data_IF_439734664135
#
_entry.id   IF_439734664135
#
_cell.length_a   1.000
_cell.length_b   1.000
_cell.length_c   1.000
_cell.angle_alpha   90.00
_cell.angle_beta   90.00
_cell.angle_gamma   90.00
#
_symmetry.space_group_name_H-M   'P 1'
#
loop_
_entity.id
_entity.type
_entity.pdbx_description
1 polymer ?
#
# COMPACT_ATOMS: atom_id res chain seq x y z
N UNK A 1 -24.94 39.64 2.24
CA UNK A 1 -24.09 39.60 1.14
C UNK A 1 -24.65 38.82 0.17
N UNK A 2 -25.19 39.37 -1.17
CA UNK A 2 -25.41 38.63 -2.01
C UNK A 2 -24.09 38.50 -2.79
N UNK A 3 -24.46 37.31 -4.35
CA UNK A 3 -23.14 36.77 -5.08
C UNK A 3 -22.53 37.97 -5.83
N UNK A 4 -23.69 39.24 -6.01
CA UNK A 4 -23.01 40.50 -6.53
C UNK A 4 -22.42 41.36 -5.80
N UNK A 5 -22.44 41.48 -4.72
CA UNK A 5 -21.46 42.24 -3.33
C UNK A 5 -20.86 41.54 -3.22
N UNK A 6 -20.84 40.19 -3.07
CA UNK A 6 -19.90 39.05 -3.69
C UNK A 6 -18.36 39.26 -4.25
N UNK A 7 -18.84 38.93 -5.40
CA UNK A 7 -17.45 39.16 -6.29
C UNK A 7 -17.11 40.81 -7.01
N UNK A 8 -18.12 41.53 -6.79
CA UNK A 8 -17.80 43.16 -6.63
C UNK A 8 -16.48 43.32 -5.58
N UNK A 9 -16.66 43.17 -4.27
CA UNK A 9 -15.69 43.32 -3.11
C UNK A 9 -14.48 42.63 -3.82
N UNK A 10 -14.88 41.16 -4.09
CA UNK A 10 -13.58 40.24 -4.60
C UNK A 10 -12.88 40.79 -5.80
N UNK A 11 -13.36 41.57 -6.96
CA UNK A 11 -12.65 42.49 -8.21
C UNK A 11 -11.59 43.35 -7.35
N UNK A 12 -12.23 44.04 -6.41
CA UNK A 12 -12.01 45.09 -5.22
C UNK A 12 -10.48 45.15 -4.95
N UNK A 13 -10.72 44.26 -4.22
CA UNK A 13 -9.25 43.37 -3.52
C UNK A 13 -8.26 43.04 -4.68
N UNK A 14 -8.45 42.69 -5.38
CA UNK A 14 -7.42 41.71 -5.73
C UNK A 14 -7.66 42.60 -7.46
N UNK A 15 -7.43 44.04 -7.37
CA UNK A 15 -7.14 45.82 -7.94
C UNK A 15 -5.38 45.40 -8.26
N UNK A 16 -4.49 44.55 -7.28
CA UNK A 16 -3.36 44.81 -7.40
C UNK A 16 -2.28 43.83 -7.61
N UNK A 17 -3.27 42.47 -8.59
CA UNK A 17 -2.91 41.54 -9.59
C UNK A 17 -3.01 41.70 -11.18
N UNK A 18 -1.92 41.47 -11.64
CA UNK A 18 -2.22 40.86 -13.57
C UNK A 18 -3.38 40.98 -14.08
N UNK A 19 -4.12 41.88 -14.66
CA UNK A 19 -5.31 41.83 -15.35
C UNK A 19 -5.88 40.42 -15.44
N UNK A 20 -4.74 39.96 -16.51
CA UNK A 20 -4.85 38.05 -16.83
C UNK A 20 -5.28 37.71 -15.79
N UNK A 21 -4.44 37.45 -14.96
CA UNK A 21 -4.68 36.39 -13.32
C UNK A 21 -6.06 36.76 -12.86
N UNK A 22 -6.55 38.11 -12.73
CA UNK A 22 -7.73 39.13 -12.06
C UNK A 22 -8.50 38.31 -12.70
N UNK A 23 -8.89 38.34 -13.95
CA UNK A 23 -9.93 38.15 -15.00
C UNK A 23 -10.30 36.14 -14.67
N UNK A 24 -8.96 35.53 -14.55
CA UNK A 24 -9.49 34.10 -14.21
C UNK A 24 -9.56 33.65 -13.01
N UNK A 25 -9.17 34.57 -11.87
CA UNK A 25 -9.66 34.26 -10.78
C UNK A 25 -10.91 34.62 -10.57
N UNK A 26 -11.81 35.69 -10.73
CA UNK A 26 -13.03 35.98 -11.13
C UNK A 26 -13.79 35.13 -11.46
N UNK A 27 -13.39 34.54 -12.98
CA UNK A 27 -13.91 33.78 -13.88
C UNK A 27 -14.20 32.14 -12.90
N UNK A 28 -13.28 31.94 -12.11
CA UNK A 28 -13.61 31.07 -11.19
C UNK A 28 -14.25 30.83 -10.27
N UNK A 29 -14.53 32.03 -9.71
CA UNK A 29 -15.14 32.03 -8.70
C UNK A 29 -16.96 32.09 -9.13
N UNK A 30 -16.52 32.72 -10.21
CA UNK A 30 -18.23 33.20 -10.86
C UNK A 30 -18.51 31.84 -11.59
N UNK A 31 -18.12 30.92 -11.97
CA UNK A 31 -18.30 29.60 -12.39
C UNK A 31 -18.64 29.20 -10.88
N UNK A 32 -17.93 28.92 -9.71
CA UNK A 32 -18.50 28.03 -8.62
C UNK A 32 -19.73 28.23 -8.40
N UNK A 33 -20.09 30.18 -8.06
CA UNK A 33 -21.40 30.43 -7.88
C UNK A 33 -22.39 30.09 -8.99
N UNK A 34 -21.83 29.61 -10.13
CA UNK A 34 -23.21 28.87 -11.39
C UNK A 34 -23.35 27.51 -11.12
N UNK A 35 -22.41 27.21 -10.97
CA UNK A 35 -22.71 25.52 -10.72
C UNK A 35 -23.81 25.29 -9.57
N UNK A 36 -23.45 25.99 -8.04
CA UNK A 36 -24.18 26.16 -7.15
C UNK A 36 -25.38 26.32 -7.22
N UNK A 37 -25.53 27.03 -8.17
CA UNK A 37 -26.79 27.76 -8.77
C UNK A 37 -27.95 28.88 -7.69
N UNK A 38 -28.92 29.08 -8.06
CA UNK A 38 -29.33 30.36 -7.42
C UNK A 38 -29.59 30.37 -5.94
N UNK A 39 -30.43 28.82 -5.91
CA UNK A 39 -31.14 28.10 -4.79
C UNK A 39 -29.94 27.75 -3.47
N UNK A 40 -28.61 28.27 -3.81
CA UNK A 40 -27.40 27.64 -3.17
C UNK A 40 -26.18 28.64 -2.56
N UNK A 41 -26.63 30.21 -3.76
CA UNK A 41 -26.03 31.53 -3.33
C UNK A 41 -25.46 31.72 -1.52
N UNK A 42 -26.62 31.69 -0.70
CA UNK A 42 -26.34 31.80 0.44
C UNK A 42 -25.51 30.84 1.26
N UNK A 43 -25.71 29.46 0.89
CA UNK A 43 -24.53 28.45 1.46
C UNK A 43 -23.31 28.47 0.81
N UNK A 44 -23.05 28.75 0.14
CA UNK A 44 -22.01 29.26 -1.27
C UNK A 44 -20.83 30.39 -0.37
N UNK A 45 -21.53 31.24 -0.10
CA UNK A 45 -20.87 32.30 0.52
C UNK A 45 -20.52 32.06 2.33
N UNK A 46 -21.17 30.66 2.79
CA UNK A 46 -20.88 30.85 3.88
C UNK A 46 -19.81 29.70 3.94
N UNK A 47 -19.52 28.97 3.14
CA UNK A 47 -18.54 27.97 3.09
C UNK A 47 -17.54 28.49 2.35
N UNK A 48 -17.38 29.77 1.85
CA UNK A 48 -16.47 30.44 1.05
C UNK A 48 -15.23 31.47 1.67
N UNK A 49 -16.37 32.09 3.21
CA UNK A 49 -15.88 32.61 4.01
C UNK A 49 -15.87 33.75 3.42
N UNK A 50 -15.62 35.04 3.65
CA UNK A 50 -15.14 36.08 3.85
C UNK A 50 -14.20 36.80 2.17
N UNK A 51 -14.75 37.81 1.24
CA UNK A 51 -14.44 37.75 0.02
C UNK A 51 -12.70 38.39 0.15
N UNK A 52 -12.09 38.73 1.67
CA UNK A 52 -10.87 39.31 1.69
C UNK A 52 -9.76 37.70 1.81
N UNK A 53 -10.55 36.91 2.44
CA UNK A 53 -9.56 35.38 2.82
C UNK A 53 -9.39 35.11 1.69
N UNK A 54 -10.24 35.30 0.26
CA UNK A 54 -10.68 34.39 -1.06
C UNK A 54 -9.68 35.02 -1.86
N UNK A 55 -9.29 36.75 -2.01
CA UNK A 55 -8.50 37.59 -2.21
C UNK A 55 -6.80 37.30 -1.47
N UNK A 56 -7.03 36.93 -0.59
CA UNK A 56 -5.65 36.46 0.05
C UNK A 56 -4.99 35.10 -0.38
N UNK A 57 -6.00 34.11 -0.19
CA UNK A 57 -5.62 32.55 -0.49
C UNK A 57 -4.89 32.99 -2.39
N UNK A 58 -5.69 33.41 -3.10
CA UNK A 58 -5.55 34.22 -4.49
C UNK A 58 -4.11 34.83 -4.88
N UNK A 59 -4.02 35.61 -3.96
CA UNK A 59 -2.28 36.75 -3.69
C UNK A 59 -1.18 35.58 -3.36
N UNK A 60 -1.14 34.60 -2.51
CA UNK A 60 -0.63 33.53 -1.91
C UNK A 60 -0.70 32.50 -3.35
N UNK A 61 -1.51 32.25 -4.01
CA UNK A 61 -1.32 31.33 -5.22
C UNK A 61 -0.17 31.55 -5.88
N UNK A 62 -0.60 33.07 -6.40
CA UNK A 62 -0.03 33.76 -7.37
C UNK A 62 1.26 34.19 -7.15
N UNK A 63 1.70 34.40 -5.42
CA UNK A 63 2.96 34.86 -5.28
C UNK A 63 3.76 33.40 -4.85
N UNK A 64 3.36 32.22 -4.51
CA UNK A 64 4.38 31.28 -3.90
C UNK A 64 4.39 29.80 -4.68
N UNK A 65 3.42 30.05 -5.79
CA UNK A 65 3.84 29.06 -6.87
C UNK A 65 3.81 27.55 -6.34
N UNK A 66 2.51 26.41 -6.43
CA UNK A 66 2.52 24.97 -6.02
C UNK A 66 2.38 25.07 -4.76
N UNK A 67 0.97 24.30 -4.26
CA UNK A 67 0.34 23.93 -3.29
C UNK A 67 1.48 23.74 -1.86
N UNK A 68 2.02 22.69 -2.37
CA UNK A 68 2.58 21.28 -1.27
C UNK A 68 4.76 21.54 -1.50
N UNK A 69 5.54 22.08 -2.11
CA UNK A 69 6.80 22.10 -2.61
C UNK A 69 7.15 23.68 -1.88
N UNK A 70 7.65 23.47 -0.68
CA UNK A 70 8.32 24.46 0.01
C UNK A 70 9.79 24.65 -0.84
N UNK A 71 10.03 25.69 -1.53
CA UNK A 71 11.29 26.00 -2.21
C UNK A 71 12.71 26.41 -1.26
N UNK A 72 13.70 26.39 -2.17
CA UNK A 72 14.96 26.24 -1.50
C UNK A 72 15.16 27.92 -2.24
N UNK A 73 15.51 29.23 -1.54
CA UNK A 73 15.77 30.49 -2.25
C UNK A 73 17.31 30.49 -1.87
N UNK A 74 17.73 31.63 -2.31
CA UNK A 74 19.49 31.93 -1.36
C UNK A 74 19.15 32.55 0.02
N UNK A 75 18.36 32.80 1.00
CA UNK A 75 18.17 33.19 2.07
C UNK A 75 18.08 32.16 3.28
N UNK A 76 17.33 30.77 2.38
CA UNK A 76 16.66 29.42 3.34
C UNK A 76 15.68 28.90 2.82
N UNK A 77 15.04 27.89 3.52
CA UNK A 77 13.78 27.50 3.02
C UNK A 77 12.64 27.68 3.32
N UNK A 78 11.85 28.58 2.37
CA UNK A 78 10.32 28.39 2.46
C UNK A 78 9.46 27.72 2.38
N UNK A 79 8.94 27.45 3.42
CA UNK A 79 7.71 26.61 3.83
C UNK A 79 6.43 27.11 2.27
N UNK A 80 6.11 25.89 1.99
CA UNK A 80 4.95 26.72 0.91
C UNK A 80 3.17 26.51 1.65
N UNK A 81 2.21 27.53 0.83
CA UNK A 81 1.51 28.52 1.95
C UNK A 81 0.46 27.00 1.97
N UNK A 82 0.26 27.11 3.35
CA UNK A 82 -1.27 25.78 3.42
C UNK A 82 -2.42 26.42 3.51
N UNK A 83 -3.53 26.11 2.23
CA UNK A 83 -4.31 26.67 2.24
C UNK A 83 -5.37 25.93 2.78
N UNK A 84 -6.58 26.44 3.27
CA UNK A 84 -7.48 26.13 4.07
C UNK A 84 -8.19 25.30 3.84
N UNK A 85 -8.66 24.53 4.50
CA UNK A 85 -9.48 23.61 4.14
C UNK A 85 -10.46 22.92 3.10
N UNK A 86 -11.23 24.26 3.34
CA UNK A 86 -12.85 23.98 2.46
C UNK A 86 -12.72 25.28 1.56
N UNK A 87 -11.55 25.82 1.27
CA UNK A 87 -11.38 27.11 0.29
C UNK A 87 -10.87 26.25 -1.59
N UNK A 88 -11.95 26.74 -2.26
CA UNK A 88 -12.02 26.24 -3.59
C UNK A 88 -10.48 26.31 -4.17
N UNK A 89 -10.00 26.32 -4.64
CA UNK A 89 -8.73 26.42 -4.63
C UNK A 89 -8.46 26.71 -6.28
N UNK A 90 -7.70 28.60 -5.87
CA UNK A 90 -7.64 29.07 -7.64
C UNK A 90 -6.53 29.00 -8.05
N UNK A 91 -5.69 27.95 -9.18
CA UNK A 91 -4.64 27.70 -9.54
C UNK A 91 -4.19 27.96 -11.09
N UNK A 92 -3.23 28.98 -10.93
CA UNK A 92 -2.86 29.58 -12.54
C UNK A 92 -2.53 28.73 -13.27
N UNK A 93 -3.18 28.33 -14.63
CA UNK A 93 -2.63 27.89 -15.60
C UNK A 93 -1.12 28.25 -16.70
N UNK A 94 -0.45 27.71 -15.61
CA UNK A 94 1.29 28.15 -16.33
C UNK A 94 1.13 27.56 -17.87
N UNK A 95 0.79 28.92 -18.12
CA UNK A 95 1.07 28.67 -20.21
C UNK A 95 2.79 28.64 -19.66
N UNK A 96 3.07 26.81 -20.41
CA UNK A 96 4.35 26.22 -20.31
C UNK A 96 4.97 27.29 -21.82
N UNK A 97 5.96 28.44 -21.49
CA UNK A 97 6.37 28.70 -22.74
C UNK A 97 7.84 29.27 -22.48
N UNK A 98 8.69 28.60 -22.46
CA UNK A 98 10.52 28.69 -22.18
C UNK A 98 11.38 28.36 -20.89
N UNK A 99 11.97 27.38 -21.31
CA UNK A 99 13.67 27.02 -21.00
C UNK A 99 14.01 27.01 -19.57
N UNK A 100 14.06 25.70 -19.33
CA UNK A 100 15.06 25.15 -18.37
C UNK A 100 15.57 23.51 -18.88
N UNK A 101 16.52 23.25 -19.99
CA UNK A 101 17.09 22.68 -20.32
C UNK A 101 17.93 22.20 -18.63
N UNK A 102 17.46 21.23 -18.18
CA UNK A 102 18.57 20.25 -17.28
C UNK A 102 18.28 18.60 -17.26
N UNK A 103 17.91 17.70 -18.23
CA UNK A 103 18.28 16.12 -18.07
C UNK A 103 18.87 15.92 -16.63
N UNK A 104 17.85 14.43 -16.34
CA UNK A 104 16.75 13.77 -16.66
C UNK A 104 16.82 12.75 -15.55
N UNK A 105 15.83 12.14 -14.75
CA UNK A 105 14.99 11.15 -15.14
C UNK A 105 13.58 10.69 -13.93
N UNK A 106 12.90 10.73 -14.29
CA UNK A 106 11.79 10.72 -14.18
C UNK A 106 10.64 9.76 -15.31
N UNK A 107 10.55 8.60 -14.96
CA UNK A 107 9.74 7.86 -16.29
C UNK A 107 8.46 8.61 -16.53
N UNK A 108 8.93 9.08 -17.47
CA UNK A 108 7.02 9.29 -18.35
C UNK A 108 6.12 8.22 -18.15
N UNK A 109 5.30 8.06 -17.57
CA UNK A 109 4.07 6.83 -17.89
C UNK A 109 3.10 7.60 -18.61
N UNK A 110 2.33 7.76 -19.97
CA UNK A 110 1.78 8.20 -20.39
C UNK A 110 0.51 7.74 -19.52
N UNK A 111 -0.29 8.59 -19.34
CA UNK A 111 -1.68 9.01 -18.67
C UNK A 111 -2.41 9.25 -19.55
N UNK A 112 -2.92 8.58 -20.84
CA UNK A 112 -3.61 8.33 -21.38
C UNK A 112 -5.15 8.89 -21.19
N UNK A 113 -5.67 10.37 -21.51
CA UNK A 113 -7.29 10.69 -21.04
C UNK A 113 -7.61 9.62 -20.09
N UNK A 114 -8.01 10.40 -18.75
CA UNK A 114 -9.48 9.37 -18.64
C UNK A 114 -10.62 10.55 -18.96
N UNK A 115 -11.32 9.66 -20.09
CA UNK A 115 -12.46 10.11 -20.25
C UNK A 115 -13.40 10.36 -19.21
N UNK A 116 -14.01 11.64 -18.97
CA UNK A 116 -15.32 11.84 -18.35
C UNK A 116 -16.07 10.36 -17.96
N UNK A 117 -16.00 9.80 -17.03
CA UNK A 117 -17.09 9.28 -16.72
C UNK A 117 -18.11 9.89 -16.05
N UNK A 118 -19.28 10.45 -16.83
CA UNK A 118 -20.61 10.89 -16.10
C UNK A 118 -20.71 10.45 -15.07
N UNK A 119 -20.74 11.13 -14.21
CA UNK A 119 -21.31 11.02 -12.87
C UNK A 119 -22.87 10.75 -13.15
N UNK A 120 -23.59 9.70 -13.73
CA UNK A 120 -25.02 9.66 -13.85
C UNK A 120 -25.35 9.98 -12.67
N UNK A 121 -26.26 11.12 -11.91
CA UNK A 121 -27.16 11.50 -10.89
C UNK A 121 -27.58 9.93 -10.61
N UNK A 122 -27.45 9.13 -9.49
CA UNK A 122 -28.11 8.38 -9.79
C UNK A 122 -29.09 8.36 -8.87
N UNK A 123 -30.24 8.67 -8.43
CA UNK A 123 -31.66 8.83 -8.02
C UNK A 123 -31.23 7.70 -6.83
N UNK A 124 -32.20 7.94 -5.33
CA UNK A 124 -32.44 7.11 -4.71
C UNK A 124 -32.09 5.38 -4.51
N UNK A 125 -32.27 5.05 -5.60
CA UNK A 125 -32.35 3.52 -6.30
C UNK A 125 -31.59 2.98 -6.48
N UNK A 126 -29.89 3.86 -6.78
CA UNK A 126 -28.42 3.72 -6.41
C UNK A 126 -28.11 3.57 -5.28
N UNK A 127 -28.46 4.07 -4.13
CA UNK A 127 -28.00 4.59 -3.19
C UNK A 127 -28.48 3.60 -2.18
N UNK A 128 -29.45 3.23 -2.38
CA UNK A 128 -30.17 1.51 -2.09
C UNK A 128 -29.30 0.45 -2.52
N UNK A 129 -28.88 0.87 -4.00
CA UNK A 129 -28.09 -0.46 -4.70
C UNK A 129 -26.75 -0.29 -3.90
N UNK A 130 -26.28 0.60 -3.50
CA UNK A 130 -24.77 0.49 -2.67
C UNK A 130 -25.12 0.15 -1.39
N UNK A 131 -26.29 0.39 -0.88
CA UNK A 131 -26.51 -0.09 1.10
C UNK A 131 -26.80 -1.25 0.78
N UNK A 132 -27.18 -2.69 -0.39
CA UNK A 132 -27.73 -3.60 -0.77
C UNK A 132 -26.09 -4.19 -1.03
N UNK A 133 -25.28 -3.55 -2.31
CA UNK A 133 -24.29 -3.36 -1.96
C UNK A 133 -22.86 -3.94 -1.20
N UNK A 134 -22.77 -3.33 -0.50
CA UNK A 134 -22.03 -3.07 0.96
C UNK A 134 -22.65 -3.86 2.45
N UNK A 135 -24.00 -3.86 1.89
CA UNK A 135 -24.90 -5.23 3.14
C UNK A 135 -24.22 -6.62 2.95
N UNK A 136 -24.27 -6.82 1.31
CA UNK A 136 -23.65 -8.18 0.42
C UNK A 136 -22.00 -8.28 0.85
N UNK A 137 -21.41 -7.17 0.47
CA UNK A 137 -20.00 -6.92 0.62
C UNK A 137 -19.26 -6.82 1.86
N UNK A 138 -20.43 -6.89 3.23
CA UNK A 138 -20.04 -7.19 4.20
C UNK A 138 -19.78 -8.11 4.74
N UNK A 139 -20.64 -9.68 4.30
CA UNK A 139 -20.96 -11.04 4.54
C UNK A 139 -19.68 -11.60 3.30
N UNK A 140 -19.18 -10.88 2.21
CA UNK A 140 -18.33 -11.68 1.09
C UNK A 140 -16.85 -11.30 0.88
N UNK A 141 -16.67 -9.79 1.62
CA UNK A 141 -15.41 -9.32 1.84
C UNK A 141 -14.71 -9.69 3.04
N UNK A 142 -15.51 -10.00 4.08
CA UNK A 142 -14.83 -10.35 5.66
C UNK A 142 -14.34 -11.93 5.32
N UNK A 143 -14.58 -12.71 4.81
CA UNK A 143 -14.37 -14.07 4.27
C UNK A 143 -13.23 -14.51 3.11
N UNK A 144 -13.43 -13.34 2.16
CA UNK A 144 -12.41 -12.83 1.58
C UNK A 144 -10.37 -12.85 2.16
N UNK A 145 -10.92 -11.94 3.05
CA UNK A 145 -9.62 -11.47 3.44
C UNK A 145 -9.12 -12.83 4.74
N UNK A 146 -10.07 -13.32 5.06
CA UNK A 146 -9.83 -14.48 6.52
C UNK A 146 -9.50 -15.66 5.76
N UNK A 147 -9.65 -15.71 4.31
CA UNK A 147 -9.18 -17.01 3.37
C UNK A 147 -7.85 -16.85 3.00
N UNK A 148 -7.63 -15.69 2.33
CA UNK A 148 -6.43 -15.55 2.28
C UNK A 148 -4.93 -15.41 2.97
N UNK A 149 -5.66 -14.92 4.16
CA UNK A 149 -4.95 -14.70 5.10
C UNK A 149 -4.77 -16.10 6.48
N UNK A 150 -5.94 -17.00 6.24
CA UNK A 150 -5.56 -18.55 6.39
C UNK A 150 -4.39 -19.37 5.36
N UNK A 151 -4.93 -18.98 4.15
CA UNK A 151 -3.71 -19.74 3.18
C UNK A 151 -2.65 -19.38 3.59
N UNK A 152 -1.90 -18.35 3.79
CA UNK A 152 -0.49 -17.85 4.38
C UNK A 152 -0.37 -18.34 5.56
N UNK A 153 -1.35 -18.41 6.38
CA UNK A 153 -0.44 -19.18 7.87
C UNK A 153 -0.74 -20.69 7.29
N UNK A 154 -1.83 -20.85 6.92
CA UNK A 154 -1.79 -22.19 6.08
C UNK A 154 -0.52 -22.99 5.43
N UNK A 155 -0.05 -22.31 4.93
CA UNK A 155 1.48 -22.55 3.93
C UNK A 155 2.28 -22.33 5.17
N UNK A 156 2.42 -21.36 6.22
CA UNK A 156 3.38 -21.54 7.24
C UNK A 156 3.53 -22.82 8.08
N UNK A 157 1.95 -23.42 8.61
CA UNK A 157 1.93 -24.38 9.51
C UNK A 157 2.69 -25.46 8.74
N UNK A 158 2.17 -25.76 7.44
CA UNK A 158 3.21 -26.78 6.59
C UNK A 158 4.10 -27.18 6.55
N UNK A 159 4.97 -25.95 6.09
CA UNK A 159 6.56 -26.27 6.04
C UNK A 159 6.66 -26.03 7.30
N UNK A 160 6.18 -25.86 8.88
CA UNK A 160 6.58 -26.39 10.17
C UNK A 160 6.24 -28.04 10.17
N UNK A 161 5.32 -28.50 9.73
CA UNK A 161 4.82 -29.58 9.58
C UNK A 161 5.48 -30.42 9.25
N UNK A 162 6.23 -30.13 8.10
CA UNK A 162 7.08 -31.12 7.35
C UNK A 162 8.46 -31.16 8.28
N UNK A 163 8.85 -29.85 8.82
CA UNK A 163 9.97 -29.98 9.31
C UNK A 163 9.83 -31.22 10.77
N UNK A 164 8.93 -31.27 11.42
CA UNK A 164 8.64 -31.93 12.50
C UNK A 164 9.00 -32.87 11.99
N UNK A 165 7.81 -33.60 11.22
CA UNK A 165 7.65 -34.86 10.39
C UNK A 165 9.03 -35.29 10.13
N UNK A 166 10.24 -34.57 9.66
CA UNK A 166 11.59 -34.98 9.46
C UNK A 166 12.28 -35.12 10.60
N UNK A 167 11.98 -34.21 11.53
CA UNK A 167 12.55 -34.80 12.95
C UNK A 167 12.45 -35.89 13.57
N UNK A 168 10.89 -36.17 13.26
CA UNK A 168 10.03 -37.38 13.90
C UNK A 168 10.61 -38.35 13.13
N UNK A 169 10.94 -38.55 11.87
CA UNK A 169 11.00 -39.52 11.16
C UNK A 169 12.77 -40.03 11.53
N UNK A 170 13.76 -39.17 11.87
CA UNK A 170 15.07 -39.09 11.90
C UNK A 170 15.60 -39.64 13.51
N UNK A 171 14.63 -39.46 14.75
CA UNK A 171 14.31 -39.90 16.12
C UNK A 171 14.08 -41.11 15.80
N UNK A 172 13.02 -41.54 15.06
CA UNK A 172 12.62 -42.77 14.51
C UNK A 172 13.35 -43.94 14.58
N UNK A 173 14.24 -43.48 13.51
CA UNK A 173 14.86 -44.42 12.71
C UNK A 173 17.07 -45.03 13.50
N UNK A 174 16.74 -43.64 14.22
CA UNK A 174 17.91 -44.03 15.73
C UNK A 174 17.18 -44.98 16.53
N UNK A 175 16.02 -44.86 16.90
CA UNK A 175 15.86 -46.07 17.82
C UNK A 175 15.20 -47.09 17.47
N UNK A 176 14.89 -47.38 16.05
CA UNK A 176 14.36 -48.65 15.57
C UNK A 176 16.16 -49.30 15.23
N UNK A 177 17.30 -48.72 14.76
CA UNK A 177 18.16 -49.19 14.33
C UNK A 177 18.81 -49.31 15.69
N UNK A 178 18.68 -48.92 16.77
CA UNK A 178 19.36 -49.39 17.97
C UNK A 178 18.70 -50.69 18.45
N UNK A 179 17.42 -50.90 18.40
CA UNK A 179 16.40 -51.86 18.76
C UNK A 179 16.66 -53.27 17.92
N UNK A 180 17.43 -52.66 16.62
CA UNK A 180 17.20 -53.62 15.75
C UNK A 180 19.19 -54.70 15.96
N UNK A 181 19.98 -53.22 16.25
CA UNK A 181 21.06 -53.71 16.51
C UNK A 181 21.70 -54.89 17.63
N UNK A 182 20.98 -54.36 19.31
CA UNK A 182 20.39 -55.02 20.30
C UNK A 182 20.25 -56.47 20.06
N UNK A 183 18.76 -56.62 19.23
CA UNK A 183 18.35 -57.81 18.67
C UNK A 183 19.40 -58.80 17.93
N UNK A 184 20.02 -57.76 17.44
CA UNK A 184 21.14 -59.15 16.11
C UNK A 184 22.13 -59.59 17.06
N UNK A 185 22.98 -58.91 18.41
CA UNK A 185 24.06 -58.79 18.70
C UNK A 185 23.57 -60.29 19.56
N UNK A 186 22.19 -60.11 20.60
CA UNK A 186 21.67 -61.18 21.02
C UNK A 186 21.08 -62.39 20.43
N UNK A 187 20.83 -62.45 19.45
CA UNK A 187 20.70 -63.73 18.17
C UNK A 187 21.88 -64.15 17.94
N UNK A 188 23.27 -63.71 18.15
CA UNK A 188 24.81 -64.06 17.55
C UNK A 188 24.92 -65.87 18.20
N UNK A 189 24.30 -65.55 19.92
CA UNK A 189 24.26 -67.25 20.63
C UNK A 189 23.81 -68.00 19.56
N UNK A 190 22.65 -67.90 19.09
CA UNK A 190 21.83 -69.10 18.88
C UNK A 190 21.83 -69.35 17.00
N UNK A 191 22.49 -68.38 16.24
CA UNK A 191 22.27 -68.34 14.85
C UNK A 191 23.38 -67.13 14.87
N UNK A 192 24.03 -67.55 14.41
CA UNK A 192 25.54 -66.48 13.87
C UNK A 192 25.51 -66.06 13.12
N UNK A 193 24.70 -66.47 11.91
CA UNK A 193 24.62 -65.81 10.26
C UNK A 193 23.31 -64.89 10.64
N UNK A 194 22.35 -65.04 11.59
CA UNK A 194 21.09 -63.81 11.58
C UNK A 194 21.39 -63.05 12.15
N UNK A 195 21.93 -63.48 13.20
CA UNK A 195 22.98 -62.23 14.29
C UNK A 195 23.69 -61.41 13.58
N UNK A 196 24.34 -61.45 12.82
CA UNK A 196 25.17 -60.80 12.20
C UNK A 196 24.53 -60.17 11.32
N UNK A 197 24.02 -60.29 10.38
CA UNK A 197 23.35 -59.65 9.30
C UNK A 197 21.93 -58.78 9.70
N UNK A 198 21.24 -58.81 10.76
CA UNK A 198 20.45 -58.28 11.42
C UNK A 198 21.52 -57.06 12.37
N UNK A 199 22.42 -57.72 13.06
CA UNK A 199 23.14 -56.71 13.88
C UNK A 199 23.92 -55.61 12.94
N UNK A 200 24.15 -55.88 11.34
CA UNK A 200 24.92 -55.14 10.54
C UNK A 200 23.99 -53.89 9.41
N UNK A 201 22.82 -54.69 9.83
CA UNK A 201 21.73 -53.91 9.18
C UNK A 201 21.04 -52.68 10.20
N UNK A 202 20.93 -53.35 11.24
CA UNK A 202 20.67 -52.15 12.50
C UNK A 202 22.08 -51.19 12.39
N UNK A 203 22.73 -51.54 12.56
CA UNK A 203 24.21 -49.91 12.20
C UNK A 203 23.80 -49.65 10.93
N UNK A 204 23.70 -49.92 9.88
CA UNK A 204 23.43 -49.20 8.57
C UNK A 204 22.32 -48.36 8.97
N UNK A 205 21.06 -48.52 9.25
CA UNK A 205 19.87 -48.16 9.55
C UNK A 205 20.41 -46.91 10.71
N UNK A 206 21.30 -47.36 11.96
CA UNK A 206 22.04 -46.20 12.57
C UNK A 206 22.48 -45.42 11.73
N UNK A 207 23.64 -45.86 10.89
CA UNK A 207 24.19 -45.09 10.08
C UNK A 207 23.47 -43.86 9.09
N UNK A 208 22.45 -43.94 8.34
CA UNK A 208 21.99 -43.52 7.76
C UNK A 208 20.56 -42.25 8.75
N UNK A 209 20.29 -43.08 10.26
CA UNK A 209 19.73 -42.13 10.86
C UNK A 209 20.58 -41.16 10.82
N UNK A 210 21.49 -41.47 11.84
CA UNK A 210 22.84 -39.89 12.03
C UNK A 210 23.01 -39.32 10.94
N UNK A 211 23.27 -39.93 9.61
CA UNK A 211 23.29 -38.69 8.32
C UNK A 211 22.05 -38.02 8.25
N UNK A 212 20.52 -38.65 8.43
CA UNK A 212 19.54 -37.81 8.26
C UNK A 212 19.63 -36.38 9.22
N UNK A 213 20.35 -36.75 10.71
CA UNK A 213 19.84 -35.72 11.62
C UNK A 213 20.61 -34.89 10.89
N UNK A 214 22.17 -35.41 10.89
CA UNK A 214 23.32 -34.36 10.14
C UNK A 214 22.44 -32.95 9.14
N UNK A 215 21.81 -33.57 8.08
CA UNK A 215 21.48 -33.49 7.22
C UNK A 215 20.06 -31.93 7.16
N UNK A 216 19.25 -32.96 8.39
CA UNK A 216 18.40 -32.18 9.01
C UNK A 216 18.35 -30.68 10.15
N UNK A 217 19.30 -30.74 10.80
CA UNK A 217 20.14 -29.95 11.13
C UNK A 217 20.91 -28.91 10.24
N UNK A 218 21.75 -29.66 9.51
CA UNK A 218 22.41 -28.42 8.36
C UNK A 218 21.37 -27.84 7.83
N UNK A 219 20.39 -28.41 7.07
CA UNK A 219 19.19 -28.00 6.52
C UNK A 219 18.28 -26.76 7.80
N UNK A 220 18.66 -27.03 8.50
CA UNK A 220 17.60 -26.61 9.77
C UNK A 220 18.70 -24.99 9.86
N UNK A 221 20.04 -25.44 9.67
CA UNK A 221 20.28 -23.84 10.39
C UNK A 221 20.83 -22.77 9.08
N UNK A 222 20.87 -23.55 8.24
CA UNK A 222 20.52 -22.88 6.48
C UNK A 222 19.09 -22.43 6.08
N UNK A 223 18.02 -23.13 6.54
CA UNK A 223 16.64 -23.20 5.83
C UNK A 223 15.84 -21.75 6.72
N UNK A 224 16.51 -21.58 8.29
CA UNK A 224 15.95 -20.75 9.04
C UNK A 224 15.70 -19.32 8.74
N UNK A 225 17.40 -18.67 8.34
CA UNK A 225 17.77 -17.56 7.84
C UNK A 225 17.29 -17.19 6.02
N UNK A 226 17.42 -18.64 5.76
CA UNK A 226 16.70 -18.14 4.59
C UNK A 226 14.67 -17.93 4.46
N UNK A 227 13.81 -18.75 5.53
CA UNK A 227 13.06 -18.77 5.25
C UNK A 227 12.32 -17.62 6.20
N UNK A 228 13.19 -16.41 7.00
CA UNK A 228 13.35 -15.74 7.04
C UNK A 228 12.89 -14.11 6.25
N UNK A 229 14.56 -14.53 5.68
CA UNK A 229 14.41 -13.69 4.30
C UNK A 229 13.37 -13.66 3.25
N UNK A 230 12.78 -14.79 3.34
CA UNK A 230 11.91 -14.88 2.08
C UNK A 230 10.56 -14.40 2.85
N UNK A 231 9.85 -14.78 3.68
CA UNK A 231 8.81 -14.19 4.43
C UNK A 231 8.95 -12.37 4.57
N UNK A 232 10.12 -11.98 4.77
CA UNK A 232 10.63 -10.49 5.02
C UNK A 232 10.02 -9.74 3.25
N UNK A 233 10.68 -10.73 1.87
CA UNK A 233 10.47 -10.63 0.68
C UNK A 233 9.46 -10.54 0.52
N UNK A 234 8.13 -11.55 1.28
CA UNK A 234 6.54 -11.57 0.84
C UNK A 234 6.06 -10.36 1.67
N UNK A 235 6.13 -9.89 2.76
CA UNK A 235 5.99 -8.79 3.36
C UNK A 235 6.15 -7.86 2.82
N UNK A 236 7.33 -7.87 2.24
CA UNK A 236 7.73 -6.81 1.57
C UNK A 236 7.09 -5.89 0.28
N UNK A 237 7.06 -7.73 -0.93
CA UNK A 237 6.05 -7.36 -1.80
C UNK A 237 4.78 -7.07 -1.31
N UNK A 238 4.06 -7.28 -0.83
CA UNK A 238 2.61 -6.85 -0.65
C UNK A 238 3.04 -5.93 0.11
N UNK A 239 3.90 -4.93 1.55
CA UNK A 239 3.44 -4.18 1.92
C UNK A 239 4.06 -2.86 0.75
N UNK A 240 5.08 -3.03 -0.17
CA UNK A 240 5.87 -2.49 -0.70
C UNK A 240 4.82 -1.84 -2.12
N UNK A 241 3.99 -2.37 -2.42
CA UNK A 241 3.46 -2.26 -3.75
C UNK A 241 2.18 -1.00 -3.40
N UNK A 242 2.37 -0.35 -2.06
CA UNK A 242 1.83 1.45 -1.18
C UNK A 242 3.07 1.92 -1.11
N UNK A 243 4.00 2.10 -1.67
CA UNK A 243 4.87 3.39 -1.83
C UNK A 243 5.73 3.17 -2.91
N UNK A 244 4.80 3.29 -4.50
CA UNK A 244 5.29 3.98 -5.58
C UNK A 244 4.59 5.42 -5.77
N UNK A 245 4.01 6.19 -5.53
CA UNK A 245 3.46 7.36 -5.44
C UNK A 245 3.84 7.97 -4.03
N UNK A 246 5.34 8.33 -3.68
CA UNK A 246 5.33 9.51 -2.67
C UNK A 246 6.71 10.31 -2.76
#
# INVERSE_FOLDING_TARGET
MTRTEFMQELKRLLSDIPEEEKREAIEFYDNYFEEAGKDEEENVIKELGSPAEIAESIKKSLEYGSKDTGYFAEDGYHEGYKEKANLPSFERRFTEDRNRENSSNETFRENRFPKEEKKQKKGPANILLVIILVLFALPVGLPIVITLVSLLAAAVVTVAAIWIAFVAVSVSLLIVGVVIAIVGVLNLSVTPAVGLSLAGGGLIVLGVGILFTIATVWIAGKALPAVIGWVKQIFGRIFRRRRAYA
#
